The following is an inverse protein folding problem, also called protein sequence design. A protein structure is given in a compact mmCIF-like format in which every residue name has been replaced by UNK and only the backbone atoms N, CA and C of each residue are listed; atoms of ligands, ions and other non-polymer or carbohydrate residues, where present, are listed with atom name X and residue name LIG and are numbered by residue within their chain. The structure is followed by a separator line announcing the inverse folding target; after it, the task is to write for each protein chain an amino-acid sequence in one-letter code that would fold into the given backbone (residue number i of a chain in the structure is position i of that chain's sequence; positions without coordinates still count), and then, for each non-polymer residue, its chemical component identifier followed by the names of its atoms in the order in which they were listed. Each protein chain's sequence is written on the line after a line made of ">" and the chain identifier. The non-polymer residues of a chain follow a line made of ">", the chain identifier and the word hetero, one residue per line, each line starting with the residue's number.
data_IF_918359108725
#
_entry.id   IF_918359108725
#
_cell.length_a   1.000
_cell.length_b   1.000
_cell.length_c   1.000
_cell.angle_alpha   90.00
_cell.angle_beta   90.00
_cell.angle_gamma   90.00
#
_symmetry.space_group_name_H-M   'P 1'
#
loop_
_entity.id
_entity.type
_entity.pdbx_description
1 polymer ?
#
# COMPACT_ATOMS: atom_id res chain seq x y z
N UNK A 1 -13.86 -15.51 2.81
CA UNK A 1 -13.42 -14.42 3.09
C UNK A 1 -13.43 -13.79 1.73
N UNK A 2 -13.91 -12.40 1.52
CA UNK A 2 -13.87 -11.63 0.06
C UNK A 2 -13.11 -11.35 0.04
N UNK A 3 -12.17 -11.17 -0.95
CA UNK A 3 -10.65 -11.04 -1.54
C UNK A 3 -10.55 -9.30 -2.44
N UNK A 4 -9.65 -8.99 -2.11
CA UNK A 4 -9.28 -7.45 -2.50
C UNK A 4 -9.65 -7.52 -4.04
N UNK A 5 -9.66 -8.39 -4.66
CA UNK A 5 -9.76 -8.79 -6.35
C UNK A 5 -11.49 -8.97 -6.27
N UNK A 6 -12.32 -9.64 -5.38
CA UNK A 6 -13.48 -9.44 -5.42
C UNK A 6 -14.17 -8.52 -5.15
N UNK A 7 -13.57 -7.85 -4.36
CA UNK A 7 -13.74 -5.93 -4.11
C UNK A 7 -13.73 -5.62 -4.95
N UNK A 8 -12.25 -5.48 -6.00
CA UNK A 8 -12.33 -4.42 -7.01
C UNK A 8 -13.39 -4.89 -7.75
N UNK A 9 -13.39 -5.80 -7.95
CA UNK A 9 -14.69 -6.11 -9.40
C UNK A 9 -16.08 -5.18 -9.07
N UNK A 10 -16.21 -5.99 -8.15
CA UNK A 10 -17.44 -5.83 -7.15
C UNK A 10 -18.41 -4.42 -6.77
N UNK A 11 -17.56 -3.60 -6.14
CA UNK A 11 -17.22 -1.93 -5.91
C UNK A 11 -16.85 -1.32 -6.98
N UNK A 12 -17.67 -0.16 -7.00
CA UNK A 12 -16.95 1.40 -7.68
C UNK A 12 -15.61 1.71 -6.88
N UNK A 13 -15.61 1.17 -5.90
CA UNK A 13 -14.17 1.84 -4.52
C UNK A 13 -14.22 1.08 -3.75
N UNK A 14 -12.80 0.60 -3.54
CA UNK A 14 -12.53 0.02 -2.43
C UNK A 14 -11.11 0.36 -1.50
N UNK A 15 -11.74 0.18 -0.15
CA UNK A 15 -10.99 1.10 1.10
C UNK A 15 -10.55 -0.47 1.75
N UNK A 16 -8.74 -0.09 1.34
CA UNK A 16 -7.66 -0.91 2.45
C UNK A 16 -7.22 0.15 3.41
N UNK A 17 -6.41 -0.38 4.43
CA UNK A 17 -5.55 0.03 5.59
C UNK A 17 -4.46 -0.32 5.44
N UNK A 18 -3.51 0.06 6.42
CA UNK A 18 -2.10 -0.32 6.67
C UNK A 18 -2.45 -1.17 7.95
N UNK A 19 -1.28 -2.46 8.20
CA UNK A 19 -1.22 -3.23 9.39
C UNK A 19 0.24 -2.75 9.64
N UNK A 20 0.56 -1.67 10.04
CA UNK A 20 2.10 -1.24 10.67
C UNK A 20 2.84 -2.43 11.84
N UNK A 21 4.07 -2.74 10.90
CA UNK A 21 4.72 -3.75 11.48
C UNK A 21 5.86 -3.31 12.37
N UNK A 22 6.41 -3.21 13.56
CA UNK A 22 7.35 -3.28 14.57
C UNK A 22 8.26 -4.08 15.12
N UNK A 23 9.48 -3.80 15.20
CA UNK A 23 9.83 -4.56 16.28
C UNK A 23 9.59 -5.15 17.36
N UNK A 24 8.30 -4.33 17.86
CA UNK A 24 8.21 -4.84 19.21
C UNK A 24 6.19 -5.04 18.84
N UNK A 25 5.78 -5.61 17.72
CA UNK A 25 4.22 -5.72 17.48
C UNK A 25 4.39 -7.41 17.92
N UNK A 26 3.09 -7.53 18.77
CA UNK A 26 2.54 -8.62 19.02
C UNK A 26 1.76 -8.96 18.17
N UNK A 27 0.94 -10.45 18.31
CA UNK A 27 0.39 -11.26 17.82
C UNK A 27 -1.35 -10.12 18.24
N UNK A 28 -0.97 -10.05 19.65
CA UNK A 28 -2.27 -9.86 19.97
C UNK A 28 -2.72 -7.80 19.99
N UNK A 29 -1.48 -7.15 19.88
CA UNK A 29 -1.77 -6.25 18.97
C UNK A 29 -2.42 -5.93 17.32
N UNK A 30 -2.05 -7.38 16.79
CA UNK A 30 -2.15 -7.31 15.27
C UNK A 30 -3.70 -7.18 15.63
N UNK A 31 -4.38 -8.70 15.97
CA UNK A 31 -5.67 -8.74 16.57
C UNK A 31 -6.37 -7.92 16.88
N UNK A 32 -5.98 -6.73 17.80
CA UNK A 32 -6.86 -5.14 18.15
C UNK A 32 -7.10 -5.08 16.99
N UNK A 33 -6.28 -4.07 16.21
CA UNK A 33 -5.81 -3.73 15.02
C UNK A 33 -6.91 -4.09 14.01
N UNK A 34 -6.62 -5.51 13.23
CA UNK A 34 -7.29 -5.87 12.41
C UNK A 34 -8.68 -6.19 13.20
N UNK A 35 -9.05 -6.04 14.48
CA UNK A 35 -10.69 -5.85 14.99
C UNK A 35 -11.31 -5.28 14.70
N UNK A 36 -10.74 -3.68 15.10
CA UNK A 36 -11.15 -2.68 14.70
C UNK A 36 -11.22 -1.93 12.92
N UNK A 37 -10.33 -3.10 12.50
CA UNK A 37 -10.20 -2.28 11.06
C UNK A 37 -11.53 -3.29 10.24
N UNK A 38 -11.47 -4.80 10.48
CA UNK A 38 -12.25 -5.47 9.42
C UNK A 38 -13.85 -4.63 9.25
N UNK A 39 -14.60 -4.38 9.63
CA UNK A 39 -15.80 -3.75 9.44
C UNK A 39 -16.03 -2.39 8.33
N UNK A 40 -14.53 -2.17 8.64
CA UNK A 40 -14.45 -0.87 7.47
C UNK A 40 -13.77 -0.68 6.00
N UNK A 41 -12.95 -1.98 5.82
CA UNK A 41 -11.93 -2.18 4.70
C UNK A 41 -12.46 -3.46 3.69
N UNK A 42 -12.19 -3.23 3.03
CA UNK A 42 -11.88 -4.60 1.93
C UNK A 42 -10.79 -5.52 1.97
N UNK A 43 -9.70 -5.00 2.67
CA UNK A 43 -8.84 -5.66 2.81
C UNK A 43 -7.56 -5.02 3.57
N UNK A 44 -6.60 -5.78 4.50
CA UNK A 44 -5.72 -5.13 5.32
C UNK A 44 -4.59 -5.10 4.54
N UNK A 45 -3.37 -3.69 4.69
CA UNK A 45 -2.09 -4.00 3.89
C UNK A 45 -1.06 -4.69 4.29
N UNK A 46 -0.20 -5.98 5.01
CA UNK A 46 0.56 -6.22 5.54
C UNK A 46 1.87 -5.38 5.23
N UNK A 47 2.70 -4.82 5.77
CA UNK A 47 3.43 -3.84 5.26
C UNK A 47 5.17 -4.66 5.23
N UNK A 48 5.82 -4.61 4.48
CA UNK A 48 7.41 -5.35 4.55
C UNK A 48 8.39 -4.11 4.78
N UNK A 49 8.46 -3.45 5.74
CA UNK A 49 9.31 -2.40 5.99
C UNK A 49 9.30 -1.29 5.09
N UNK A 50 8.72 -0.15 5.68
CA UNK A 50 9.54 0.86 4.68
C UNK A 50 10.09 1.59 5.51
N UNK A 51 10.76 1.89 6.53
CA UNK A 51 11.64 2.77 6.96
C UNK A 51 13.23 1.85 7.21
N UNK A 52 13.32 0.35 6.64
CA UNK A 52 14.64 -0.05 6.65
C UNK A 52 14.60 -0.68 8.15
N UNK A 53 13.88 -1.06 8.60
CA UNK A 53 14.10 -1.52 10.13
C UNK A 53 13.73 -2.46 10.61
N UNK A 54 13.91 -3.62 11.81
CA UNK A 54 14.02 -4.54 12.11
C UNK A 54 12.18 -4.63 12.72
N UNK A 55 11.10 -5.95 11.84
CA UNK A 55 9.95 -6.13 12.06
C UNK A 55 9.50 -7.18 12.19
N UNK A 56 8.32 -7.67 12.55
CA UNK A 56 7.33 -8.81 12.40
C UNK A 56 7.54 -9.25 10.87
N UNK A 57 7.76 -10.34 10.46
CA UNK A 57 7.24 -11.20 9.22
C UNK A 57 5.73 -10.56 8.51
N UNK A 58 5.83 -10.05 8.05
CA UNK A 58 4.62 -10.06 6.58
C UNK A 58 4.02 -11.23 6.38
N UNK A 59 4.62 -12.13 6.21
CA UNK A 59 3.81 -13.55 6.07
C UNK A 59 3.44 -14.12 7.43
N UNK A 60 3.98 -13.67 8.54
CA UNK A 60 3.30 -14.81 9.84
C UNK A 60 2.13 -13.22 10.03
N UNK A 61 2.41 -12.15 9.95
CA UNK A 61 1.07 -11.16 10.68
C UNK A 61 0.16 -11.34 9.92
N UNK A 62 0.07 -11.18 7.96
CA UNK A 62 -0.48 -12.17 7.39
C UNK A 62 -1.53 -13.42 7.49
N UNK A 63 -0.52 -14.71 8.10
CA UNK A 63 -1.33 -15.53 9.19
C UNK A 63 -2.57 -15.35 10.08
N UNK A 64 -1.89 -14.37 11.13
CA UNK A 64 -3.12 -13.37 12.03
C UNK A 64 -3.93 -12.95 11.45
N UNK A 65 -3.64 -11.90 10.31
CA UNK A 65 -4.85 -11.64 9.56
C UNK A 65 -6.34 -12.17 9.20
N UNK A 66 -5.85 -13.45 8.54
CA UNK A 66 -6.75 -14.48 7.71
C UNK A 66 -7.36 -15.20 8.74
N UNK A 67 -6.70 -15.57 9.86
CA UNK A 67 -7.48 -16.06 11.44
C UNK A 67 -9.05 -15.18 11.51
N UNK A 68 -8.97 -13.91 11.38
CA UNK A 68 -9.85 -13.18 11.90
C UNK A 68 -10.64 -12.45 10.18
N UNK A 69 -10.79 -13.27 9.18
CA UNK A 69 -11.74 -13.36 8.61
C UNK A 69 -11.53 -12.32 7.23
N UNK A 70 -10.10 -11.91 7.22
CA UNK A 70 -10.06 -10.55 6.57
C UNK A 70 -9.08 -10.97 5.35
N UNK A 71 -8.86 -10.59 4.17
CA UNK A 71 -7.80 -10.47 3.43
C UNK A 71 -6.87 -9.56 3.70
N UNK A 72 -5.71 -10.71 3.83
CA UNK A 72 -4.48 -9.54 3.94
C UNK A 72 -3.54 -9.20 2.22
N UNK A 73 -3.43 -8.08 1.69
CA UNK A 73 -2.39 -7.63 0.97
C UNK A 73 -0.99 -7.92 1.71
N UNK A 74 -0.27 -8.95 1.27
CA UNK A 74 1.09 -8.63 1.84
C UNK A 74 2.01 -8.18 0.69
N UNK A 75 2.64 -7.65 1.34
CA UNK A 75 4.07 -6.05 0.81
C UNK A 75 5.52 -7.11 0.84
N UNK A 76 6.07 -7.51 -0.12
CA UNK A 76 7.37 -7.84 -0.32
C UNK A 76 8.57 -6.97 -0.65
N UNK A 77 9.44 -6.92 -0.31
CA UNK A 77 10.28 -6.36 -0.65
C UNK A 77 11.65 -7.22 -0.91
N UNK A 78 12.29 -6.65 -2.55
CA UNK A 78 13.61 -7.38 -2.80
C UNK A 78 14.85 -7.03 -2.13
N UNK A 79 14.99 -5.99 -1.00
CA UNK A 79 15.99 -5.35 -0.52
C UNK A 79 16.71 -6.21 0.50
N UNK A 80 15.95 -7.10 1.38
CA UNK A 80 16.40 -7.74 2.11
C UNK A 80 16.76 -9.76 2.03
N UNK A 81 16.04 -10.13 1.15
CA UNK A 81 16.07 -11.26 0.68
C UNK A 81 16.29 -11.67 -0.58
N UNK A 82 17.68 -12.63 -0.93
CA UNK A 82 17.74 -13.29 -2.09
C UNK A 82 16.63 -13.82 -2.96
N UNK A 83 16.49 -14.20 -4.11
CA UNK A 83 15.83 -14.81 -5.33
C UNK A 83 15.14 -16.34 -4.54
N UNK A 84 15.72 -16.98 -3.34
CA UNK A 84 15.48 -18.01 -3.37
C UNK A 84 14.10 -17.80 -1.98
N UNK A 85 14.85 -16.82 -1.07
CA UNK A 85 13.78 -16.33 0.21
C UNK A 85 12.70 -15.61 -0.29
N UNK A 86 12.73 -15.12 -1.62
CA UNK A 86 11.23 -14.38 -1.78
C UNK A 86 10.66 -15.41 -2.88
N UNK A 87 11.11 -16.41 -3.32
CA UNK A 87 10.23 -17.61 -3.57
C UNK A 87 9.56 -18.54 -2.65
N UNK A 88 10.37 -18.64 -1.31
CA UNK A 88 9.80 -19.00 -0.15
C UNK A 88 8.70 -18.44 0.49
N UNK A 89 8.75 -17.08 0.56
CA UNK A 89 7.82 -16.02 0.46
C UNK A 89 6.96 -16.41 -0.22
N UNK A 90 6.52 -16.36 -1.13
CA UNK A 90 5.66 -16.05 -2.01
C UNK A 90 4.92 -17.78 -2.14
N UNK A 91 5.56 -18.60 -1.83
CA UNK A 91 5.26 -20.11 -1.53
C UNK A 91 4.58 -20.33 -0.23
N UNK A 92 4.46 -19.52 0.58
CA UNK A 92 3.95 -19.65 2.06
C UNK A 92 3.05 -18.47 2.02
N UNK A 93 3.01 -17.70 1.39
CA UNK A 93 1.94 -16.62 1.35
C UNK A 93 0.54 -17.37 0.56
N UNK A 94 1.01 -18.40 -0.54
CA UNK A 94 0.42 -19.09 -1.10
C UNK A 94 -0.55 -20.59 -0.20
N UNK A 95 0.50 -21.12 0.51
CA UNK A 95 0.05 -21.86 1.31
C UNK A 95 -0.76 -21.47 2.41
N UNK A 96 -0.77 -20.20 2.75
CA UNK A 96 -1.53 -19.41 3.80
C UNK A 96 -3.02 -19.37 2.80
N UNK A 97 -3.00 -19.05 1.57
CA UNK A 97 -4.68 -18.83 0.98
C UNK A 97 -4.33 -17.24 0.88
N UNK A 98 -3.13 -16.38 0.80
CA UNK A 98 -2.85 -15.33 0.25
C UNK A 98 -3.34 -14.64 -1.19
N UNK A 99 -4.22 -14.01 -1.53
CA UNK A 99 -4.71 -13.77 -2.62
C UNK A 99 -4.14 -12.25 -3.81
N UNK A 100 -3.24 -11.68 -2.85
CA UNK A 100 -2.34 -10.21 -3.15
C UNK A 100 -1.58 -9.58 -2.57
N UNK A 101 -0.58 -9.79 -3.59
CA UNK A 101 0.69 -9.30 -3.02
C UNK A 101 1.31 -7.91 -4.38
N UNK A 102 1.71 -6.97 -2.86
CA UNK A 102 2.72 -5.70 -3.48
C UNK A 102 4.03 -6.28 -3.28
N UNK A 103 4.94 -5.94 -4.55
CA UNK A 103 6.05 -5.52 -4.90
C UNK A 103 6.96 -4.59 -5.01
N UNK A 104 7.85 -4.63 -4.31
CA UNK A 104 8.50 -3.23 -4.44
C UNK A 104 10.24 -3.53 -4.82
N UNK A 105 10.77 -2.97 -4.71
CA UNK A 105 12.44 -3.09 -4.91
C UNK A 105 12.91 -3.03 -3.73
N UNK A 106 12.47 -1.54 -2.33
CA UNK A 106 12.63 -1.41 -1.27
C UNK A 106 13.57 -0.18 -1.38
N UNK A 107 14.19 0.53 -0.56
CA UNK A 107 14.77 1.42 -0.65
C UNK A 107 15.99 1.22 0.24
N UNK A 108 16.61 1.90 0.09
CA UNK A 108 18.56 1.83 1.06
C UNK A 108 18.20 2.02 2.22
N UNK A 109 18.85 0.42 3.03
CA UNK A 109 18.86 0.70 4.10
C UNK A 109 19.75 2.40 5.07
N UNK A 110 19.12 2.84 6.01
CA UNK A 110 19.71 3.92 6.51
C UNK A 110 21.05 2.95 7.28
N UNK A 111 22.13 4.62 7.34
CA UNK A 111 22.98 3.68 7.82
C UNK A 111 23.15 3.94 9.86
N UNK A 112 21.92 4.66 9.93
CA UNK A 112 21.75 4.66 11.65
C UNK A 112 20.44 3.15 12.12
N UNK A 113 20.69 2.22 11.06
CA UNK A 113 19.39 1.33 11.22
C UNK A 113 20.38 -0.01 12.48
N UNK A 114 19.76 -0.10 13.69
CA UNK A 114 20.73 -0.85 14.70
C UNK A 114 20.99 -2.26 14.12
N UNK A 115 21.06 -3.25 13.78
CA UNK A 115 21.11 -4.11 13.32
C UNK A 115 22.31 -4.04 11.87
N UNK A 116 23.04 -3.01 11.55
CA UNK A 116 23.47 -2.72 10.64
C UNK A 116 23.62 -3.17 9.68
N UNK A 117 22.28 -3.94 9.07
CA UNK A 117 22.03 -4.62 7.63
C UNK A 117 22.88 -4.39 6.26
N UNK A 118 22.62 -5.35 5.90
CA UNK A 118 22.74 -4.40 4.49
C UNK A 118 21.97 -5.61 2.96
N UNK A 119 21.56 -4.57 2.31
CA UNK A 119 20.90 -4.60 1.10
C UNK A 119 21.27 -5.99 0.34
N UNK A 120 20.33 -6.97 0.29
CA UNK A 120 20.82 -7.62 -0.57
C UNK A 120 20.58 -7.80 -2.22
N UNK A 121 19.52 -7.28 -2.70
CA UNK A 121 19.09 -6.86 -4.10
C UNK A 121 19.34 -7.98 -4.73
N UNK A 122 19.08 -9.30 -4.77
CA UNK A 122 19.84 -9.85 -5.83
C UNK A 122 18.46 -10.31 -7.13
N UNK A 123 17.77 -9.23 -6.96
CA UNK A 123 16.73 -9.14 -8.14
C UNK A 123 16.23 -7.67 -8.22
N UNK A 124 16.11 -7.02 -9.16
CA UNK A 124 14.78 -6.28 -9.46
C UNK A 124 13.68 -6.19 -9.27
N UNK A 125 12.66 -4.81 -9.46
CA UNK A 125 11.18 -5.05 -9.15
C UNK A 125 10.38 -6.12 -10.30
N UNK A 126 10.67 -6.02 -11.49
CA UNK A 126 10.38 -6.15 -12.93
C UNK A 126 10.30 -7.55 -12.76
N UNK A 127 11.68 -8.42 -12.54
CA UNK A 127 12.06 -9.55 -12.46
C UNK A 127 11.02 -10.56 -11.07
N UNK A 128 11.01 -9.32 -10.08
CA UNK A 128 10.77 -10.26 -8.88
C UNK A 128 8.70 -10.21 -9.33
N UNK A 129 8.35 -9.12 -9.76
CA UNK A 129 6.33 -9.32 -10.40
C UNK A 129 6.64 -11.10 -10.90
N UNK A 130 7.40 -10.49 -12.26
CA UNK A 130 7.59 -11.93 -13.27
C UNK A 130 7.52 -13.15 -12.47
N UNK A 131 8.62 -12.97 -11.09
CA UNK A 131 8.45 -14.33 -10.54
C UNK A 131 7.09 -14.82 -9.59
N UNK A 132 6.42 -13.94 -9.12
CA UNK A 132 5.13 -14.10 -8.37
C UNK A 132 4.26 -14.36 -9.93
N UNK A 133 4.29 -13.96 -10.94
CA UNK A 133 3.29 -14.43 -12.08
C UNK A 133 3.59 -16.07 -12.12
N UNK A 134 4.68 -16.13 -12.18
CA UNK A 134 4.94 -17.72 -12.96
C UNK A 134 4.80 -18.90 -11.80
N UNK A 135 5.06 -18.38 -10.45
CA UNK A 135 4.10 -19.14 -9.32
C UNK A 135 2.64 -19.39 -9.58
N UNK A 136 2.40 -18.07 -10.01
CA UNK A 136 0.56 -18.20 -9.98
C UNK A 136 0.28 -18.75 -11.23
N UNK A 137 1.21 -19.64 -12.26
CA UNK A 137 0.98 -20.16 -13.88
C UNK A 137 1.62 -21.62 -13.31
N UNK A 138 2.27 -21.60 -12.33
CA UNK A 138 2.75 -22.95 -12.05
C UNK A 138 2.11 -24.16 -12.01
N UNK A 139 2.03 -24.96 -12.60
CA UNK A 139 1.32 -26.46 -12.55
C UNK A 139 1.46 -27.83 -11.90
N UNK A 140 2.73 -27.56 -11.67
CA UNK A 140 2.88 -28.57 -10.48
C UNK A 140 2.50 -28.44 -8.75
N UNK A 141 2.13 -27.11 -8.83
CA UNK A 141 1.08 -26.77 -7.62
C UNK A 141 -0.37 -27.17 -7.48
N UNK A 142 -0.85 -27.72 -6.27
CA UNK A 142 -2.04 -28.20 -6.60
C UNK A 142 -3.07 -27.22 -6.58
N UNK A 143 -2.77 -26.19 -6.42
CA UNK A 143 -3.87 -25.04 -6.64
C UNK A 143 -2.87 -23.99 -6.89
N UNK A 144 -3.16 -23.49 -7.98
CA UNK A 144 -1.70 -22.40 -8.12
C UNK A 144 -2.91 -21.00 -7.64
N UNK A 145 -2.36 -20.07 -7.20
CA UNK A 145 -2.43 -19.06 -6.08
C UNK A 145 -2.90 -17.77 -6.61
N UNK A 146 -3.19 -17.59 -8.28
CA UNK A 146 -3.66 -16.80 -9.06
C UNK A 146 -3.55 -15.31 -8.50
N UNK A 147 -2.13 -14.63 -7.87
CA UNK A 147 -2.11 -13.72 -7.25
C UNK A 147 -2.39 -12.37 -7.74
N UNK A 148 -2.85 -12.08 -7.27
CA UNK A 148 -3.25 -10.35 -7.78
C UNK A 148 -1.54 -9.93 -7.41
N UNK A 149 -0.82 -9.10 -8.03
CA UNK A 149 0.47 -8.12 -7.67
C UNK A 149 -0.27 -6.65 -8.31
N UNK A 150 0.57 -5.85 -7.00
CA UNK A 150 0.57 -4.59 -7.09
C UNK A 150 1.86 -4.28 -7.27
N UNK A 151 2.00 -2.66 -7.56
CA UNK A 151 3.80 -2.49 -7.08
C UNK A 151 3.31 -0.88 -7.06
N UNK A 152 4.26 -0.04 -6.26
CA UNK A 152 3.91 1.44 -6.60
C UNK A 152 4.41 2.23 -7.83
N UNK A 153 3.53 2.91 -8.33
CA UNK A 153 4.30 4.80 -8.93
C UNK A 153 3.81 5.72 -8.52
N UNK A 154 4.29 6.57 -8.90
CA UNK A 154 5.00 8.08 -8.54
C UNK A 154 4.75 9.05 -9.26
N UNK A 155 3.52 9.62 -8.83
CA UNK A 155 2.67 10.75 -9.16
C UNK A 155 3.51 11.98 -9.23
N UNK A 156 3.12 12.86 -10.33
CA UNK A 156 4.06 13.84 -10.94
C UNK A 156 3.19 14.46 -11.83
N UNK A 157 3.64 15.45 -12.60
CA UNK A 157 3.17 16.17 -13.49
C UNK A 157 3.86 15.69 -14.65
N UNK A 158 3.44 14.70 -15.68
CA UNK A 158 4.24 14.33 -16.66
C UNK A 158 3.87 15.15 -18.02
N UNK A 159 4.90 15.69 -18.62
CA UNK A 159 5.51 16.11 -19.65
C UNK A 159 4.65 15.82 -21.06
N UNK A 160 3.97 16.24 -21.79
CA UNK A 160 3.28 15.65 -23.05
C UNK A 160 4.01 14.30 -23.55
N UNK A 161 5.55 14.38 -24.01
CA UNK A 161 6.57 13.29 -24.28
C UNK A 161 6.84 12.20 -23.21
N UNK A 162 6.27 12.18 -22.37
CA UNK A 162 5.85 11.06 -21.37
C UNK A 162 5.06 9.99 -21.69
N UNK A 163 5.81 8.56 -22.01
CA UNK A 163 5.47 7.17 -22.35
C UNK A 163 5.12 6.04 -21.59
N UNK A 164 5.15 6.84 -20.03
CA UNK A 164 4.77 5.25 -18.52
C UNK A 164 5.44 4.00 -19.35
N UNK A 165 7.05 3.82 -19.34
CA UNK A 165 7.35 3.13 -20.16
C UNK A 165 8.08 2.28 -18.95
N UNK A 166 8.06 2.41 -17.90
CA UNK A 166 8.16 1.75 -16.21
C UNK A 166 7.36 1.20 -15.89
N UNK A 167 5.83 1.68 -16.33
CA UNK A 167 4.40 1.58 -15.80
C UNK A 167 4.13 0.15 -16.97
N UNK A 168 4.21 0.29 -18.14
CA UNK A 168 4.26 -0.63 -19.10
C UNK A 168 5.01 -1.77 -18.95
N UNK A 169 6.51 -1.99 -18.34
CA UNK A 169 7.46 -2.80 -18.15
C UNK A 169 6.40 -3.50 -16.81
N UNK A 170 6.25 -3.04 -16.24
CA UNK A 170 5.72 -3.33 -14.48
C UNK A 170 3.98 -4.01 -15.10
N UNK A 171 3.27 -4.05 -15.58
CA UNK A 171 2.59 -4.28 -16.53
C UNK A 171 2.99 -5.42 -17.39
N UNK A 172 3.27 -5.27 -17.79
CA UNK A 172 4.16 -6.65 -18.93
C UNK A 172 4.38 -7.65 -18.26
N UNK A 173 5.28 -7.26 -17.07
CA UNK A 173 5.68 -8.04 -15.63
C UNK A 173 3.96 -9.04 -14.79
N UNK A 174 3.24 -8.56 -15.12
CA UNK A 174 2.29 -9.04 -14.76
C UNK A 174 1.31 -8.34 -13.56
N UNK A 175 1.56 -7.36 -12.99
CA UNK A 175 1.02 -6.05 -12.56
C UNK A 175 -0.38 -5.53 -12.74
N UNK A 176 -1.16 -5.56 -11.65
CA UNK A 176 -3.16 -5.54 -12.30
C UNK A 176 -3.17 -4.32 -11.24
N UNK A 177 -2.61 -3.79 -10.14
CA UNK A 177 -2.69 -2.64 -9.07
C UNK A 177 -1.49 -1.54 -9.32
N UNK A 178 -2.10 -0.69 -9.17
CA UNK A 178 -0.78 0.77 -9.35
C UNK A 178 -1.43 1.13 -7.70
N UNK A 179 -0.27 1.32 -6.57
CA UNK A 179 -0.35 2.10 -5.14
C UNK A 179 0.14 3.10 -5.47
N UNK A 180 -0.36 4.41 -5.52
CA UNK A 180 1.01 5.56 -5.17
C UNK A 180 1.41 5.58 -4.43
N UNK A 181 2.46 7.12 -4.17
CA UNK A 181 2.79 7.29 -3.14
C UNK A 181 1.77 7.99 -2.24
N UNK A 182 1.80 8.55 -0.49
CA UNK A 182 1.33 8.70 0.11
C UNK A 182 0.74 10.40 -0.25
N UNK A 183 -0.51 10.56 -0.75
CA UNK A 183 -0.93 11.96 -1.81
C UNK A 183 -2.20 12.34 -0.97
N UNK A 184 -2.35 13.99 -0.56
CA UNK A 184 -3.22 14.61 -0.20
C UNK A 184 -3.20 15.56 -1.50
N UNK A 185 -2.66 15.34 -2.44
CA UNK A 185 -2.78 16.49 -3.45
C UNK A 185 -3.42 15.89 -4.87
N UNK A 186 -4.78 16.21 -4.83
CA UNK A 186 -5.95 15.45 -5.00
C UNK A 186 -5.58 16.29 -7.02
N UNK A 187 -5.08 17.77 -6.86
CA UNK A 187 -5.29 17.96 -8.04
C UNK A 187 -4.33 17.59 -8.85
N UNK A 188 -3.28 17.36 -8.46
CA UNK A 188 -1.84 16.87 -9.38
C UNK A 188 -2.22 15.55 -9.40
N UNK A 189 -2.89 14.55 -8.53
CA UNK A 189 -3.37 13.44 -8.90
C UNK A 189 -4.48 13.12 -9.77
N UNK A 190 -4.75 13.92 -10.02
CA UNK A 190 -6.34 13.87 -11.22
C UNK A 190 -5.53 13.83 -12.66
N UNK A 191 -4.56 14.99 -12.56
CA UNK A 191 -3.55 15.74 -13.85
C UNK A 191 -2.71 14.63 -14.11
N UNK A 192 -2.48 13.53 -13.40
CA UNK A 192 -1.54 11.99 -13.79
C UNK A 192 -2.66 11.07 -13.89
N UNK A 193 -3.86 11.04 -13.36
CA UNK A 193 -4.46 9.80 -14.03
C UNK A 193 -5.28 10.35 -15.40
N UNK A 194 -5.44 11.45 -15.93
CA UNK A 194 -5.83 11.64 -17.28
C UNK A 194 -4.74 11.38 -18.17
N UNK A 195 -3.55 11.49 -17.49
CA UNK A 195 -2.30 11.37 -18.67
C UNK A 195 -2.31 9.17 -18.66
N UNK A 196 -2.73 9.06 -17.42
CA UNK A 196 -2.74 8.09 -17.66
C UNK A 196 -3.64 6.69 -18.35
N UNK A 197 -4.90 7.68 -18.43
CA UNK A 197 -6.05 7.39 -19.41
C UNK A 197 -5.66 7.57 -21.31
N UNK A 198 -4.90 8.22 -21.11
CA UNK A 198 -4.22 8.87 -22.15
C UNK A 198 -3.17 7.73 -22.89
N UNK A 199 -2.35 7.07 -21.96
CA UNK A 199 -1.46 5.90 -22.26
C UNK A 199 -2.20 4.87 -22.80
N UNK A 200 -3.59 4.83 -22.19
CA UNK A 200 -4.20 3.14 -21.72
C UNK A 200 -3.50 2.70 -20.68
N UNK A 201 -3.14 3.13 -19.72
CA UNK A 201 -3.11 2.19 -18.93
C UNK A 201 -3.87 1.78 -17.57
N UNK A 202 -5.04 2.62 -18.10
CA UNK A 202 -6.50 1.93 -17.01
C UNK A 202 -7.16 0.50 -17.56
N UNK A 203 -7.16 0.52 -18.47
CA UNK A 203 -7.19 -0.36 -18.98
C UNK A 203 -6.79 -1.98 -18.50
N UNK A 204 -5.69 -1.58 -17.80
CA UNK A 204 -4.86 -3.13 -17.43
C UNK A 204 -4.49 -2.90 -16.02
N UNK A 205 -4.56 -2.20 -15.51
CA UNK A 205 -4.72 -2.24 -14.02
C UNK A 205 -5.29 -1.06 -13.22
N UNK A 206 -5.88 -1.22 -11.90
CA UNK A 206 -6.59 -0.50 -10.74
C UNK A 206 -5.40 0.61 -10.22
N UNK A 207 -5.92 1.90 -9.58
CA UNK A 207 -5.27 2.57 -9.10
C UNK A 207 -5.93 2.76 -7.61
N UNK A 208 -5.17 2.44 -6.87
CA UNK A 208 -5.43 2.95 -5.37
C UNK A 208 -4.12 3.58 -4.77
N UNK A 209 -5.16 5.18 -4.28
CA UNK A 209 -4.33 5.59 -4.12
C UNK A 209 -4.07 5.69 -2.65
N UNK A 210 -2.57 6.59 -2.11
CA UNK A 210 -2.15 5.75 -0.76
C UNK A 210 -2.42 7.43 0.32
N UNK A 211 -3.39 7.28 1.39
CA UNK A 211 -3.88 8.59 2.23
C UNK A 211 -2.97 8.46 3.26
N UNK A 212 -2.48 9.53 3.92
CA UNK A 212 -1.79 9.45 5.22
C UNK A 212 -2.74 10.06 6.24
N UNK A 213 -3.53 9.24 7.06
CA UNK A 213 -4.02 9.79 8.33
C UNK A 213 -2.78 10.51 9.21
N UNK A 214 -2.80 11.99 9.63
CA UNK A 214 -1.77 12.94 10.07
C UNK A 214 -2.98 13.35 11.18
N UNK A 215 -2.29 12.64 12.59
CA UNK A 215 -3.19 12.47 13.61
C UNK A 215 -2.03 13.25 14.77
N UNK A 216 -1.25 14.20 14.62
CA UNK A 216 -0.38 15.00 15.49
C UNK A 216 0.68 16.05 14.79
N UNK A 217 0.91 17.17 16.02
CA UNK A 217 1.98 17.91 15.00
C UNK A 217 3.07 16.71 14.79
N UNK A 218 3.43 16.36 15.40
CA UNK A 218 4.69 15.60 15.04
C UNK A 218 4.45 14.49 13.84
N UNK A 219 3.42 14.27 13.66
CA UNK A 219 3.22 13.35 12.23
C UNK A 219 3.26 13.97 11.32
N UNK A 220 2.16 15.43 10.93
CA UNK A 220 2.37 16.30 10.07
C UNK A 220 3.68 16.99 9.76
N UNK A 221 4.41 17.55 10.72
CA UNK A 221 5.88 18.11 10.85
C UNK A 221 6.94 17.16 9.92
N UNK A 222 6.78 16.00 10.23
CA UNK A 222 8.13 14.81 10.17
C UNK A 222 7.70 13.86 9.02
N UNK A 223 6.40 13.78 8.72
CA UNK A 223 5.82 12.89 7.69
C UNK A 223 7.26 13.18 6.58
N UNK A 224 6.34 14.12 6.01
CA UNK A 224 8.07 14.57 4.61
C UNK A 224 9.37 13.90 4.70
N UNK A 225 9.76 13.93 5.81
CA UNK A 225 11.38 13.66 6.33
C UNK A 225 11.64 11.75 5.73
N UNK A 226 10.19 10.98 6.89
CA UNK A 226 10.48 10.21 6.81
C UNK A 226 9.38 9.06 4.85
N UNK A 227 9.19 10.28 4.47
CA UNK A 227 8.38 10.05 3.19
C UNK A 227 8.63 10.96 1.94
N UNK A 228 10.02 11.46 1.73
CA UNK A 228 10.36 12.14 0.53
C UNK A 228 9.56 12.68 -0.46
N UNK A 229 9.08 11.55 -1.01
CA UNK A 229 8.10 11.53 -2.57
C UNK A 229 6.74 12.13 -1.76
N UNK A 230 5.88 12.12 -0.84
CA UNK A 230 4.78 12.31 -0.47
C UNK A 230 4.48 13.92 -0.81
N UNK A 231 2.83 13.64 -1.34
CA UNK A 231 2.42 14.81 -2.05
C UNK A 231 1.56 15.36 -1.20
N UNK A 232 2.13 15.91 0.11
CA UNK A 232 1.10 16.58 1.08
C UNK A 232 1.21 18.25 0.60
N UNK A 233 0.07 18.65 0.24
CA UNK A 233 -0.06 20.46 0.24
C UNK A 233 0.89 21.07 1.67
N UNK A 234 1.40 21.92 1.31
CA UNK A 234 2.10 23.02 2.75
C UNK A 234 1.23 23.28 3.54
N UNK A 235 -0.18 23.81 2.82
CA UNK A 235 -1.23 24.09 2.96
C UNK A 235 -1.71 23.69 4.42
N UNK A 236 -1.82 22.14 3.63
CA UNK A 236 -2.23 21.02 4.87
C UNK A 236 -1.50 20.73 5.96
N UNK A 237 -0.30 20.24 5.49
CA UNK A 237 1.02 20.79 6.89
C UNK A 237 0.53 21.57 7.57
N UNK A 238 0.44 23.17 7.41
CA UNK A 238 0.73 24.83 8.25
C UNK A 238 -1.20 24.02 8.56
N UNK A 239 -1.91 24.22 8.44
CA UNK A 239 -3.14 23.84 8.78
C UNK A 239 -3.15 22.55 9.85
N UNK A 240 -3.13 21.65 9.75
CA UNK A 240 -2.92 21.00 11.32
C UNK A 240 -1.14 21.32 12.28
N UNK A 241 -0.78 21.65 11.87
CA UNK A 241 0.43 22.24 12.62
C UNK A 241 -0.06 23.41 13.11
N UNK A 242 -0.76 24.30 12.37
CA UNK A 242 -1.37 25.55 13.52
C UNK A 242 -3.00 25.23 14.25
N UNK A 243 -3.48 24.25 13.99
CA UNK A 243 -4.19 23.85 14.72
C UNK A 243 -4.19 23.48 16.51
N UNK A 244 -5.31 23.84 17.40
CA UNK A 244 -5.07 23.62 18.58
C UNK A 244 -5.09 22.10 18.74
N UNK A 245 -6.20 21.26 18.28
CA UNK A 245 -6.55 20.06 18.10
C UNK A 245 -5.97 19.09 16.54
N UNK A 246 -4.56 18.93 16.51
CA UNK A 246 -3.69 18.50 15.51
C UNK A 246 -4.31 17.01 15.09
N UNK A 247 -5.06 16.36 16.29
CA UNK A 247 -5.97 14.89 15.91
C UNK A 247 -6.80 15.43 15.25
N UNK A 248 -7.76 16.39 15.70
CA UNK A 248 -8.98 16.52 14.71
C UNK A 248 -8.85 17.31 13.45
N UNK A 249 -7.91 18.06 13.50
CA UNK A 249 -7.40 18.65 12.17
C UNK A 249 -6.62 17.75 10.91
N UNK A 250 -5.94 16.73 11.44
CA UNK A 250 -5.45 15.50 10.81
C UNK A 250 -6.75 14.78 10.34
N UNK A 251 -7.45 14.29 10.89
CA UNK A 251 -9.02 13.67 11.19
C UNK A 251 -9.67 14.09 9.42
N UNK A 252 -9.98 15.64 9.65
CA UNK A 252 -10.92 16.30 8.87
C UNK A 252 -10.17 16.38 7.18
N UNK A 253 -9.11 16.80 7.75
CA UNK A 253 -7.59 16.91 6.03
C UNK A 253 -8.21 15.05 5.64
N UNK A 254 -8.10 14.13 6.30
CA UNK A 254 -8.24 12.93 5.64
C UNK A 254 -9.29 12.73 4.96
N UNK A 255 -10.63 12.53 5.73
CA UNK A 255 -11.83 12.32 5.57
C UNK A 255 -12.37 14.10 4.30
N UNK A 256 -11.81 15.18 3.88
CA UNK A 256 -11.80 15.57 2.78
C UNK A 256 -11.43 15.29 1.65
N UNK A 257 -10.03 14.49 1.95
CA UNK A 257 -9.33 14.11 0.51
C UNK A 257 -10.24 12.51 -0.13
N UNK A 258 -10.53 11.46 1.11
CA UNK A 258 -11.19 10.85 0.84
C UNK A 258 -12.89 11.19 0.01
N UNK A 259 -12.78 12.35 0.20
CA UNK A 259 -14.63 12.10 -0.25
C UNK A 259 -13.87 13.01 -2.18
N UNK A 260 -13.02 13.80 -1.93
CA UNK A 260 -12.52 14.06 -2.96
C UNK A 260 -11.91 12.96 -4.34
N UNK A 261 -10.81 12.08 -3.75
CA UNK A 261 -10.82 10.57 -4.39
C UNK A 261 -11.95 10.24 -5.00
N UNK A 262 -13.26 9.95 -4.42
CA UNK A 262 -13.73 9.36 -4.92
C UNK A 262 -15.09 9.85 -5.91
N UNK A 263 -14.42 11.30 -6.22
CA UNK A 263 -15.30 12.18 -7.70
C UNK A 263 -13.97 12.77 -8.63
N UNK A 264 -12.77 11.35 -8.34
CA UNK A 264 -11.89 11.59 -9.57
C UNK A 264 -12.03 10.16 -9.84
N UNK A 265 -12.17 9.95 -11.41
CA UNK A 265 -12.35 8.86 -12.73
C UNK A 265 -11.22 7.93 -12.32
N UNK A 266 -11.80 6.89 -12.57
CA UNK A 266 -10.60 5.45 -12.24
C UNK A 266 -9.69 5.71 -11.42
N UNK A 267 -9.80 6.11 -10.16
CA UNK A 267 -9.46 6.37 -9.02
C UNK A 267 -10.22 4.50 -8.52
N UNK A 268 -9.65 2.94 -8.46
CA UNK A 268 -10.41 2.48 -7.78
C UNK A 268 -10.43 2.50 -6.74
N UNK A 269 -9.96 2.61 -5.43
CA UNK A 269 -9.68 3.14 -4.83
C UNK A 269 -8.71 3.41 -3.50
N UNK A 270 -8.64 3.13 -2.20
CA UNK A 270 -7.73 3.78 -1.29
C UNK A 270 -6.69 3.05 0.07
N UNK A 271 -6.12 3.43 0.13
CA UNK A 271 -4.98 2.85 0.85
C UNK A 271 -4.85 3.98 2.30
N UNK A 272 -5.35 3.42 3.50
CA UNK A 272 -5.11 4.65 4.63
C UNK A 272 -3.74 4.34 5.16
N UNK A 273 -3.32 5.09 5.51
CA UNK A 273 -1.53 5.23 5.87
C UNK A 273 -2.06 5.68 7.68
N UNK A 274 -1.51 4.79 8.60
CA UNK A 274 -1.69 5.30 9.77
C UNK A 274 -0.58 4.74 11.06
N UNK A 275 -0.16 5.51 11.96
CA UNK A 275 0.55 4.98 12.96
C UNK A 275 0.35 3.71 13.60
N UNK A 276 -0.85 3.44 13.58
CA UNK A 276 -1.33 2.17 14.70
C UNK A 276 -3.11 2.85 15.30
N UNK A 277 -3.08 3.70 14.80
CA UNK A 277 -4.78 4.61 15.28
C UNK A 277 -5.44 4.22 14.03
N UNK A 278 -6.03 2.69 14.63
CA UNK A 278 -6.86 1.62 13.96
C UNK A 278 -8.80 2.35 13.99
N UNK A 279 -8.91 2.89 15.50
CA UNK A 279 -10.10 3.04 15.36
C UNK A 279 -10.61 4.47 14.69
N UNK A 280 -9.51 6.10 14.56
CA UNK A 280 -9.27 6.82 13.93
C UNK A 280 -9.72 6.46 12.46
N UNK A 281 -9.01 5.38 11.60
CA UNK A 281 -9.17 4.67 10.43
C UNK A 281 -10.55 4.73 10.44
N UNK A 282 -11.34 3.75 10.90
CA UNK A 282 -12.53 3.32 10.66
C UNK A 282 -13.76 4.30 10.99
N UNK A 283 -13.26 5.46 11.70
CA UNK A 283 -13.99 6.61 11.87
C UNK A 283 -14.28 7.74 10.66
N UNK A 284 -12.98 7.60 9.78
CA UNK A 284 -12.85 8.49 9.01
C UNK A 284 -13.06 7.74 7.45
N UNK A 285 -13.10 6.75 7.53
CA UNK A 285 -14.30 5.85 6.58
C UNK A 285 -15.29 6.29 6.42
N UNK A 286 -16.25 5.68 7.90
CA UNK A 286 -17.51 6.12 8.30
C UNK A 286 -17.90 7.02 7.86
N UNK A 287 -17.12 8.22 8.21
CA UNK A 287 -17.32 10.12 8.10
C UNK A 287 -17.31 10.23 6.72
N UNK A 288 -16.15 9.74 5.34
CA UNK A 288 -16.41 9.58 4.23
C UNK A 288 -17.58 9.61 3.39
N UNK A 289 -18.32 8.46 4.08
CA UNK A 289 -19.08 7.60 3.44
C UNK A 289 -19.06 6.47 2.40
N UNK A 290 -17.64 5.71 2.65
CA UNK A 290 -16.89 5.08 2.62
C UNK A 290 -17.42 3.06 2.78
#
# INVERSE_FOLDING_TARGET
>A
MKTLRDAIRQKDFVVTADLPLQSTTTAEEIEAIVAELAPAVDAVQVIDDREAAGHMSSIAAAAIVLRHGVDPVVHLTARDRNRIALQAEILGAAALGVTSLVISRGEKLSRKEFLRGKGVFDTNETRFIGMARRISEETALISPPGFMVGTYVTVFDPAESWEAARIVESLDAGVNVLYTQPCLNTRLLGTYMAKLVEKKILHRASVIVEVPLLDSHESARDYKKHNPIALIPEATTKRIMDAEDAAAEGFSACVEVLRELRGIPWISGVNIRHAGNATAVAAAIATAGL
#
